data_IF_506169676703
#
_entry.id   IF_506169676703
#
_cell.length_a   1.000
_cell.length_b   1.000
_cell.length_c   1.000
_cell.angle_alpha   90.00
_cell.angle_beta   90.00
_cell.angle_gamma   90.00
#
_symmetry.space_group_name_H-M   'P 1'
#
loop_
_entity.id
_entity.type
_entity.pdbx_description
1 polymer ?
#
# COMPACT_ATOMS: atom_id res chain seq x y z
N UNK A 1 3.34 -6.87 -13.98
CA UNK A 1 3.38 -6.42 -13.45
C UNK A 1 4.44 -7.74 -12.57
N UNK A 2 5.80 -7.45 -11.90
CA UNK A 2 6.19 -8.36 -11.18
C UNK A 2 5.70 -9.03 -9.53
N UNK A 3 5.21 -10.18 -9.24
CA UNK A 3 4.92 -10.49 -7.99
C UNK A 3 6.11 -10.66 -7.38
N UNK A 4 7.47 -10.96 -7.81
CA UNK A 4 8.50 -11.95 -7.19
C UNK A 4 8.56 -11.11 -5.38
N UNK A 5 8.55 -9.56 -5.77
CA UNK A 5 8.70 -9.07 -4.38
C UNK A 5 7.88 -9.26 -3.18
N UNK A 6 6.71 -9.53 -3.56
CA UNK A 6 5.43 -9.77 -2.54
C UNK A 6 6.55 -11.19 -2.26
N UNK A 7 6.62 -12.21 -2.77
CA UNK A 7 6.60 -13.28 -2.38
C UNK A 7 7.98 -13.19 -2.15
N UNK A 8 8.65 -12.66 -1.52
CA UNK A 8 10.28 -12.34 -0.91
C UNK A 8 9.73 -11.64 0.28
N UNK A 9 8.97 -11.35 0.70
CA UNK A 9 8.65 -10.91 2.13
C UNK A 9 9.08 -11.72 2.91
N UNK A 10 9.03 -11.96 4.51
CA UNK A 10 9.17 -12.90 5.49
C UNK A 10 7.58 -12.99 6.40
N UNK A 11 7.57 -13.79 5.68
CA UNK A 11 5.66 -13.96 6.26
C UNK A 11 6.04 -14.94 7.31
N UNK A 12 7.17 -15.30 7.76
CA UNK A 12 6.44 -15.73 9.23
C UNK A 12 6.41 -14.76 10.44
N UNK A 13 6.70 -13.84 10.33
CA UNK A 13 6.31 -12.70 11.66
C UNK A 13 5.35 -11.45 10.64
N UNK A 14 4.97 -11.70 9.17
CA UNK A 14 3.83 -10.68 8.67
C UNK A 14 2.10 -11.36 9.10
N UNK A 15 1.52 -10.36 8.91
CA UNK A 15 0.22 -11.12 8.52
C UNK A 15 0.60 -12.36 7.16
N UNK A 16 -0.67 -13.30 7.89
CA UNK A 16 -0.33 -14.81 7.19
C UNK A 16 -0.87 -15.07 5.91
N UNK A 17 -1.82 -13.83 5.33
CA UNK A 17 -2.09 -13.51 3.98
C UNK A 17 -1.58 -12.58 3.38
N UNK A 18 -0.63 -11.63 3.75
CA UNK A 18 0.26 -10.52 2.80
C UNK A 18 0.39 -10.09 1.96
N UNK A 19 0.75 -11.35 1.48
CA UNK A 19 0.76 -11.16 -0.42
C UNK A 19 -0.20 -11.40 -1.17
N UNK A 20 -1.21 -12.07 -0.67
CA UNK A 20 -2.64 -12.02 -1.13
C UNK A 20 -3.61 -10.92 -1.28
N UNK A 21 -3.43 -10.56 -0.38
CA UNK A 21 -3.94 -8.68 0.58
C UNK A 21 -3.20 -8.21 -0.86
N UNK A 22 -1.88 -7.83 -0.76
CA UNK A 22 -1.21 -6.70 -1.26
C UNK A 22 -1.31 -7.54 -3.10
N UNK A 23 -1.61 -8.19 -3.23
CA UNK A 23 -1.93 -8.94 -5.17
C UNK A 23 -2.97 -8.30 -5.22
N UNK A 24 -4.22 -8.75 -4.51
CA UNK A 24 -5.21 -8.06 -4.40
C UNK A 24 -5.42 -6.52 -4.46
N UNK A 25 -5.17 -5.65 -3.74
CA UNK A 25 -4.98 -4.72 -3.35
C UNK A 25 -4.55 -3.87 -4.86
N UNK A 26 -3.41 -4.36 -5.46
CA UNK A 26 -2.66 -3.77 -6.25
C UNK A 26 -3.63 -3.81 -7.88
N UNK A 27 -4.02 -4.83 -8.08
CA UNK A 27 -4.67 -5.30 -8.96
C UNK A 27 -6.23 -4.18 -9.36
N UNK A 28 -6.67 -4.46 -8.16
CA UNK A 28 -8.09 -3.08 -7.80
C UNK A 28 -7.61 -1.83 -7.91
N UNK A 29 -6.62 -1.31 -7.06
CA UNK A 29 -6.19 0.33 -7.34
C UNK A 29 -5.50 0.16 -8.75
N UNK A 30 -5.20 -0.35 -9.17
CA UNK A 30 -4.25 -0.30 -10.83
C UNK A 30 -5.95 0.04 -12.04
N UNK A 31 -6.64 -0.76 -11.70
CA UNK A 31 -7.92 -0.56 -12.47
C UNK A 31 -8.60 0.77 -11.88
N UNK A 32 -8.52 1.23 -10.71
CA UNK A 32 -9.28 2.62 -10.35
C UNK A 32 -8.28 3.84 -10.74
N UNK A 33 -7.02 3.86 -11.00
CA UNK A 33 -6.45 5.00 -10.91
C UNK A 33 -6.00 4.58 -12.92
N UNK A 34 -5.63 3.33 -13.15
CA UNK A 34 -5.25 3.00 -14.26
C UNK A 34 -3.35 4.27 -14.40
N UNK A 35 -3.53 5.04 -15.37
CA UNK A 35 -2.06 5.56 -15.78
C UNK A 35 -1.48 6.36 -14.60
N UNK A 36 -2.62 7.16 -13.59
CA UNK A 36 -2.16 7.99 -12.60
C UNK A 36 -1.39 7.46 -11.89
N UNK A 37 -1.61 5.92 -11.64
CA UNK A 37 -0.77 5.07 -10.24
C UNK A 37 0.88 5.27 -10.47
N UNK A 38 1.41 5.97 -9.59
CA UNK A 38 2.96 5.68 -10.03
C UNK A 38 3.62 4.91 -9.46
N UNK A 39 3.07 4.43 -7.81
CA UNK A 39 3.67 3.40 -7.34
C UNK A 39 2.71 3.18 -5.92
N UNK A 40 3.34 2.01 -5.60
CA UNK A 40 2.54 1.46 -4.33
C UNK A 40 4.12 0.74 -3.56
N UNK A 41 3.57 1.89 -2.52
CA UNK A 41 4.95 1.14 -0.90
C UNK A 41 4.32 0.61 -0.01
N UNK A 42 4.88 -0.39 0.41
CA UNK A 42 4.39 -1.23 2.00
C UNK A 42 5.34 -0.33 3.44
N UNK A 43 5.03 0.20 3.77
CA UNK A 43 5.69 0.57 5.33
C UNK A 43 5.28 0.05 6.86
N UNK A 44 5.47 0.66 7.34
CA UNK A 44 5.21 0.75 8.89
C UNK A 44 5.75 -0.80 9.13
N UNK A 45 4.92 -1.21 10.24
CA UNK A 45 5.28 -2.78 10.88
C UNK A 45 5.49 -4.05 10.11
N UNK A 46 4.36 -4.32 8.79
CA UNK A 46 4.37 -5.30 7.90
C UNK A 46 5.73 -4.98 6.92
N UNK A 47 6.06 -4.36 7.08
CA UNK A 47 7.55 -3.75 6.08
C UNK A 47 8.98 -4.11 6.76
N UNK A 48 8.48 -3.98 7.91
CA UNK A 48 9.52 -4.97 8.93
C UNK A 48 9.86 -6.15 9.60
N UNK A 49 11.28 -6.88 9.69
CA UNK A 49 11.32 -8.49 10.35
C UNK A 49 10.82 -8.49 11.34
N UNK A 50 10.47 -7.76 12.14
CA UNK A 50 9.73 -8.07 13.87
C UNK A 50 8.28 -7.27 13.55
N UNK A 51 7.37 -7.08 12.18
CA UNK A 51 5.97 -7.11 12.45
C UNK A 51 5.54 -8.28 13.21
N UNK A 52 4.06 -8.00 13.63
CA UNK A 52 3.46 -8.91 14.30
C UNK A 52 2.04 -9.26 13.24
N UNK A 53 1.77 -10.56 13.36
CA UNK A 53 0.93 -11.11 12.35
C UNK A 53 -0.78 -10.29 12.28
N UNK A 54 -0.63 -9.30 13.35
CA UNK A 54 -2.35 -8.77 13.44
C UNK A 54 -1.90 -7.55 13.45
N UNK A 55 -0.74 -6.60 13.01
CA UNK A 55 -0.56 -5.43 12.64
C UNK A 55 -1.05 -4.93 11.14
N UNK A 56 -1.40 -3.47 11.41
CA UNK A 56 -2.14 -2.70 10.49
C UNK A 56 -1.06 -2.94 9.76
N UNK A 57 -1.87 -3.13 7.94
CA UNK A 57 -1.32 -2.93 6.86
C UNK A 57 -1.26 -1.90 6.12
N UNK A 58 0.17 -0.72 6.43
CA UNK A 58 0.16 0.31 6.01
C UNK A 58 0.49 0.29 4.72
N UNK A 59 -0.11 1.10 3.17
CA UNK A 59 0.36 1.33 2.01
C UNK A 59 0.64 3.28 1.75
N UNK A 60 1.65 3.22 1.25
CA UNK A 60 1.61 4.48 0.35
C UNK A 60 1.47 4.43 -1.19
N UNK A 61 0.30 5.24 -1.45
CA UNK A 61 0.08 5.20 -3.22
C UNK A 61 0.59 6.41 -3.64
N UNK A 62 1.53 6.15 -4.83
CA UNK A 62 1.93 7.84 -4.96
C UNK A 62 1.13 7.61 -6.25
N UNK A 63 0.60 8.92 -6.46
CA UNK A 63 -0.35 9.03 -8.09
C UNK A 63 0.16 10.19 -8.53
N UNK A 64 0.28 10.01 -10.01
CA UNK A 64 0.82 11.51 -11.11
C UNK A 64 0.38 12.76 -10.23
N UNK A 65 -1.05 12.84 -10.25
CA UNK A 65 -1.65 14.05 -9.28
C UNK A 65 -2.47 13.35 -8.35
N UNK A 66 -2.14 14.42 -7.08
CA UNK A 66 -3.42 14.25 -6.26
C UNK A 66 -4.34 14.36 -6.38
N UNK A 67 -5.35 14.42 -7.46
CA UNK A 67 -6.85 14.69 -7.59
C UNK A 67 -7.27 13.59 -7.88
N UNK A 68 -7.90 13.31 -6.72
CA UNK A 68 -9.09 11.74 -6.53
C UNK A 68 -10.42 12.55 -6.67
N UNK A 69 -11.38 11.71 -7.57
CA UNK A 69 -12.43 12.48 -7.85
C UNK A 69 -13.34 11.97 -6.93
N UNK A 70 -14.48 12.06 -6.71
CA UNK A 70 -15.39 11.22 -5.36
C UNK A 70 -15.68 9.87 -5.82
N UNK A 71 -15.91 9.56 -7.09
CA UNK A 71 -16.32 7.99 -7.22
C UNK A 71 -14.99 7.00 -7.51
N UNK A 72 -13.74 7.60 -7.69
CA UNK A 72 -12.61 6.92 -7.36
C UNK A 72 -12.41 6.62 -6.16
N UNK A 73 -12.42 7.53 -4.94
CA UNK A 73 -12.66 7.75 -3.64
C UNK A 73 -13.72 6.82 -3.11
N UNK A 74 -14.78 6.43 -3.57
CA UNK A 74 -16.00 5.44 -3.41
C UNK A 74 -15.07 4.03 -3.40
N UNK A 75 -14.90 4.17 -4.59
CA UNK A 75 -14.35 2.96 -5.50
C UNK A 75 -13.10 2.31 -4.55
N UNK A 76 -11.92 3.57 -3.63
CA UNK A 76 -10.92 3.01 -2.98
C UNK A 76 -11.53 2.49 -1.65
N UNK A 77 -12.73 2.92 -1.16
CA UNK A 77 -12.91 2.93 0.33
C UNK A 77 -14.17 1.76 0.14
N UNK A 78 -14.41 1.14 -0.74
CA UNK A 78 -15.07 0.01 -0.77
C UNK A 78 -13.99 -1.10 -1.34
N UNK A 79 -13.04 -1.34 -1.87
CA UNK A 79 -11.84 -1.78 -1.82
C UNK A 79 -11.00 -2.30 -0.36
N UNK A 80 -10.63 -1.34 0.30
CA UNK A 80 -9.95 -1.14 1.70
C UNK A 80 -11.31 -1.91 2.17
N UNK A 81 -12.52 -1.87 2.64
CA UNK A 81 -13.63 -2.21 3.72
C UNK A 81 -13.52 -3.94 3.32
N UNK A 82 -13.62 -4.21 1.96
CA UNK A 82 -13.89 -5.58 1.50
C UNK A 82 -12.53 -6.20 2.22
N UNK A 83 -11.27 -5.80 1.60
CA UNK A 83 -10.17 -6.62 2.34
C UNK A 83 -10.26 -6.75 4.21
N UNK A 84 -10.17 -5.78 4.45
CA UNK A 84 -10.02 -5.68 5.81
C UNK A 84 -11.36 -6.57 6.38
N UNK A 85 -12.62 -6.39 6.07
CA UNK A 85 -13.29 -8.01 6.57
C UNK A 85 -13.55 -8.86 6.16
N UNK A 86 -12.81 -9.36 4.98
CA UNK A 86 -12.57 -10.58 4.37
C UNK A 86 -11.26 -11.04 5.19
N UNK A 87 -10.15 -10.33 5.40
CA UNK A 87 -8.89 -10.82 6.22
C UNK A 87 -8.60 -10.86 7.69
N UNK A 88 -9.83 -9.82 8.12
CA UNK A 88 -9.85 -9.72 9.73
C UNK A 88 -8.42 -8.57 9.81
N UNK A 89 -8.31 -7.57 8.76
CA UNK A 89 -7.08 -6.59 9.11
C UNK A 89 -7.46 -5.59 8.84
N UNK A 90 -6.94 -4.28 9.18
CA UNK A 90 -7.22 -3.34 8.96
C UNK A 90 -5.83 -2.60 8.54
N UNK A 91 -6.06 -1.94 6.99
CA UNK A 91 -5.38 -1.34 5.69
C UNK A 91 -5.44 0.21 6.03
N UNK A 92 -4.73 0.78 6.07
CA UNK A 92 -4.44 2.01 6.08
C UNK A 92 -3.60 2.93 4.48
N UNK A 93 -4.38 3.48 3.94
CA UNK A 93 -3.38 4.29 2.76
C UNK A 93 -3.33 5.64 3.37
N UNK A 94 -2.15 6.26 2.42
CA UNK A 94 -1.51 7.60 2.23
C UNK A 94 -1.40 7.61 1.10
N UNK A 95 -1.97 8.62 0.39
CA UNK A 95 -1.93 9.41 -0.48
C UNK A 95 -0.89 10.42 -1.08
N UNK A 96 0.23 10.68 -2.20
CA UNK A 96 0.97 11.24 -2.48
C UNK A 96 0.63 11.92 -4.03
N UNK A 97 0.94 13.16 -4.36
CA UNK A 97 1.58 12.76 -5.54
C UNK A 97 2.75 12.55 -6.14
N UNK A 98 2.92 12.33 -7.04
CA UNK A 98 5.02 12.42 -7.24
C UNK A 98 5.85 12.91 -7.37
N UNK A 99 5.55 14.54 -7.12
CA UNK A 99 5.73 15.68 -7.30
C UNK A 99 6.41 15.65 -5.43
N UNK A 100 5.16 15.35 -4.75
CA UNK A 100 5.35 15.52 -3.40
C UNK A 100 6.23 14.55 -2.89
N UNK A 101 6.16 13.34 -3.18
CA UNK A 101 7.08 12.23 -2.49
C UNK A 101 8.54 12.25 -2.94
N UNK A 102 9.08 13.08 -4.07
CA UNK A 102 10.41 13.31 -4.63
C UNK A 102 10.98 14.78 -4.01
N UNK A 103 9.75 15.55 -3.80
CA UNK A 103 10.22 16.82 -3.08
C UNK A 103 10.26 17.03 -1.78
N UNK A 104 9.11 16.49 -1.07
CA UNK A 104 8.96 16.60 0.57
C UNK A 104 9.83 15.85 1.20
N UNK A 105 10.92 16.31 1.91
CA UNK A 105 11.43 15.85 3.28
C UNK A 105 10.93 15.67 4.77
N UNK A 106 9.79 15.59 4.89
CA UNK A 106 9.31 14.80 6.35
C UNK A 106 9.46 13.71 6.51
N UNK A 107 9.47 13.50 7.96
CA UNK A 107 9.80 12.35 8.64
C UNK A 107 9.21 10.93 7.94
N UNK A 108 8.02 10.82 7.94
CA UNK A 108 7.58 9.81 7.13
C UNK A 108 8.02 9.79 5.96
N UNK A 109 8.03 10.90 5.04
CA UNK A 109 8.01 10.16 3.57
C UNK A 109 9.64 9.99 3.74
N UNK A 110 10.27 10.42 4.48
CA UNK A 110 11.82 9.95 4.66
C UNK A 110 12.51 8.40 4.94
N UNK A 111 11.46 8.14 6.40
CA UNK A 111 11.29 7.13 6.56
C UNK A 111 10.94 5.77 5.48
N UNK A 112 9.40 6.32 4.56
CA UNK A 112 9.45 5.19 3.53
C UNK A 112 10.45 5.16 2.68
N UNK A 113 10.85 6.27 2.20
CA UNK A 113 11.92 6.33 1.15
C UNK A 113 13.24 5.09 1.99
N UNK A 114 13.34 5.17 2.93
CA UNK A 114 14.70 4.25 3.42
C UNK A 114 14.12 2.94 3.77
N UNK A 115 12.95 2.50 4.34
CA UNK A 115 12.31 1.33 4.72
C UNK A 115 11.42 0.43 4.13
N UNK A 116 10.58 1.37 3.42
CA UNK A 116 9.25 0.74 2.51
C UNK A 116 9.45 -0.28 1.80
N UNK A 117 8.92 -1.02 1.22
CA UNK A 117 9.17 -2.06 0.21
C UNK A 117 7.94 -1.83 -0.97
N UNK A 118 8.55 -1.92 -2.12
CA UNK A 118 7.94 -1.05 -3.29
C UNK A 118 7.46 -2.35 -3.90
N UNK A 119 6.00 -2.55 -3.74
CA UNK A 119 5.33 -3.66 -4.06
C UNK A 119 4.54 -3.64 -5.67
#
# INVERSE_FOLDING_TARGET
MDTSLIQNLNFSKQHPYLAEILEKFKQQIKNIYQEQLVKLILFGSQAKKQAKPDSDIDILVILKDKLINDEQHQKIINLISDLCLEYEVLISCVYVSEAQFNQEKSPLLLNIEREGIIV
#
